data_IF_845754114779
#
_entry.id   IF_845754114779
#
_cell.length_a   1.000
_cell.length_b   1.000
_cell.length_c   1.000
_cell.angle_alpha   90.00
_cell.angle_beta   90.00
_cell.angle_gamma   90.00
#
_symmetry.space_group_name_H-M   'P 1'
#
loop_
_entity.id
_entity.type
_entity.pdbx_description
1 polymer ?
#
# COMPACT_ATOMS: atom_id res chain seq x y z
N UNK A 1 8.13 29.79 6.12
CA UNK A 1 7.99 29.66 6.11
C UNK A 1 7.72 30.06 6.05
N UNK A 2 7.46 29.52 6.00
CA UNK A 2 7.37 29.25 5.58
C UNK A 2 6.88 29.22 5.44
N UNK A 3 7.22 28.73 5.38
CA UNK A 3 6.17 28.12 5.24
C UNK A 3 5.76 27.99 4.46
N UNK A 4 6.04 28.15 4.03
CA UNK A 4 5.42 26.86 3.73
C UNK A 4 4.84 26.47 3.29
N UNK A 5 5.55 25.85 3.75
CA UNK A 5 5.33 25.37 3.94
C UNK A 5 4.05 24.94 3.28
N UNK A 6 4.02 24.39 3.49
CA UNK A 6 3.00 24.22 3.28
C UNK A 6 1.88 24.69 2.76
N UNK A 7 1.76 24.42 2.41
CA UNK A 7 0.93 24.91 1.73
C UNK A 7 0.48 24.27 1.30
N UNK A 8 0.80 23.97 1.16
CA UNK A 8 0.23 23.99 -0.54
C UNK A 8 -0.12 22.21 -0.11
N UNK A 9 -0.22 22.18 -0.05
CA UNK A 9 -0.88 20.60 -0.08
C UNK A 9 -1.97 20.48 0.56
N UNK A 10 -2.97 21.58 0.48
CA UNK A 10 -4.20 21.25 0.87
C UNK A 10 -5.11 21.24 -0.20
N UNK A 11 -4.58 21.21 -1.40
CA UNK A 11 -5.57 20.59 -2.40
C UNK A 11 -5.06 19.10 -3.18
N UNK A 12 -4.33 18.90 -2.44
CA UNK A 12 -3.98 17.30 -2.31
C UNK A 12 -4.47 16.60 -1.24
N UNK A 13 -5.21 16.40 -0.70
CA UNK A 13 -6.08 15.50 0.79
C UNK A 13 -5.08 14.20 0.43
N UNK A 14 -5.29 13.63 -0.49
CA UNK A 14 -5.27 11.95 -0.17
C UNK A 14 -3.42 12.10 -0.19
N UNK A 15 -2.54 12.76 -0.23
CA UNK A 15 -1.28 12.44 -0.60
C UNK A 15 -0.59 13.10 0.66
N UNK A 16 -0.28 12.94 1.36
CA UNK A 16 0.87 13.52 2.58
C UNK A 16 2.72 12.65 2.66
N UNK A 17 3.55 13.73 2.70
CA UNK A 17 4.25 13.65 3.11
C UNK A 17 5.15 13.53 4.30
N UNK A 18 5.55 12.45 4.71
CA UNK A 18 6.09 12.44 6.36
C UNK A 18 7.16 11.65 6.01
N UNK A 19 8.39 12.58 6.68
CA UNK A 19 10.22 12.21 6.45
C UNK A 19 9.92 11.60 5.21
N UNK A 20 10.33 10.20 5.27
CA UNK A 20 10.92 9.07 4.45
C UNK A 20 9.75 8.41 3.55
N UNK A 21 8.61 9.24 3.55
CA UNK A 21 7.75 8.45 2.63
C UNK A 21 6.75 8.94 2.39
N UNK A 22 5.64 8.52 1.81
CA UNK A 22 4.58 9.10 0.86
C UNK A 22 3.63 8.65 1.13
N UNK A 23 2.34 8.86 1.89
CA UNK A 23 1.22 8.26 2.04
C UNK A 23 -0.05 8.46 1.01
N UNK A 24 -0.55 7.38 1.13
CA UNK A 24 -1.78 7.22 0.07
C UNK A 24 -2.66 6.14 1.13
N UNK A 25 -4.49 6.49 0.64
CA UNK A 25 -5.35 6.18 0.97
C UNK A 25 -5.42 5.14 -0.34
N UNK A 26 -6.10 3.92 -0.27
CA UNK A 26 -7.06 3.47 -0.62
C UNK A 26 -8.02 2.27 -0.18
N UNK A 27 -9.15 2.02 -1.18
CA UNK A 27 -10.26 1.51 -0.95
C UNK A 27 -9.87 -0.29 -1.71
N UNK A 28 -10.09 -1.03 -0.81
CA UNK A 28 -9.63 -2.46 -0.74
C UNK A 28 -10.90 -3.55 -0.38
N UNK A 29 -11.29 -4.47 -1.05
CA UNK A 29 -12.25 -5.45 -0.99
C UNK A 29 -11.86 -6.28 0.25
N UNK A 30 -10.46 -6.67 0.30
CA UNK A 30 -9.91 -7.56 1.63
C UNK A 30 -8.63 -7.16 1.16
N UNK A 31 -8.20 -7.90 2.36
CA UNK A 31 -6.80 -7.73 3.02
C UNK A 31 -5.50 -9.02 1.89
N UNK A 32 -6.32 -9.73 1.35
CA UNK A 32 -5.35 -10.40 0.02
C UNK A 32 -3.76 -9.68 -0.61
N UNK A 33 -3.02 -10.04 -0.19
CA UNK A 33 -1.71 -9.37 -0.64
C UNK A 33 -1.81 -9.63 -2.49
N UNK A 34 -2.51 -10.29 -3.28
CA UNK A 34 -2.75 -9.85 -4.69
C UNK A 34 -3.27 -8.72 -4.80
N UNK A 35 -4.48 -8.53 -3.86
CA UNK A 35 -4.64 -7.01 -4.25
C UNK A 35 -4.48 -5.67 -3.63
N UNK A 36 -3.95 -6.13 -2.24
CA UNK A 36 -2.70 -4.56 -1.84
C UNK A 36 -1.95 -4.55 -2.81
N UNK A 37 -1.40 -4.74 -3.91
CA UNK A 37 -0.20 -5.15 -4.52
C UNK A 37 -0.95 -4.38 -5.66
N UNK A 38 -1.86 -4.88 -5.92
CA UNK A 38 -2.26 -4.53 -7.36
C UNK A 38 -3.11 -2.79 -6.77
N UNK A 39 -3.97 -2.81 -6.27
CA UNK A 39 -4.36 -1.37 -5.62
C UNK A 39 -2.90 -0.36 -5.31
N UNK A 40 -1.77 -0.99 -5.22
CA UNK A 40 -1.03 0.39 -4.39
C UNK A 40 0.10 0.31 -5.83
N UNK A 41 0.14 -0.53 -6.63
CA UNK A 41 1.13 -0.05 -7.64
C UNK A 41 0.44 -0.04 -9.05
N UNK A 42 -1.11 -0.30 -8.88
CA UNK A 42 -1.96 0.15 -9.88
C UNK A 42 -1.72 -0.87 -10.98
N UNK A 43 -1.70 -1.82 -11.08
CA UNK A 43 -1.61 -3.23 -12.11
C UNK A 43 -2.67 -3.84 -11.88
N UNK A 44 -2.93 -4.70 -12.75
CA UNK A 44 -4.09 -5.52 -12.82
C UNK A 44 -3.68 -7.12 -11.71
N UNK A 45 -4.73 -7.33 -11.12
CA UNK A 45 -4.53 -8.47 -10.02
C UNK A 45 -3.84 -9.94 -11.08
N UNK A 46 -4.18 -9.73 -11.73
CA UNK A 46 -2.99 -11.06 -12.77
C UNK A 46 -1.47 -10.53 -12.86
N UNK A 47 -1.33 -9.67 -12.73
CA UNK A 47 0.06 -9.02 -12.51
C UNK A 47 0.54 -9.07 -11.58
N UNK A 48 0.10 -8.76 -10.66
CA UNK A 48 0.43 -8.86 -8.79
C UNK A 48 0.61 -10.51 -8.53
N UNK A 49 -0.10 -11.37 -9.08
CA UNK A 49 0.02 -12.38 -8.97
C UNK A 49 0.95 -13.07 -9.47
N UNK A 50 1.48 -13.22 -10.56
CA UNK A 50 2.34 -13.38 -11.05
C UNK A 50 3.78 -13.18 -10.45
N UNK A 51 3.99 -11.44 -10.27
CA UNK A 51 5.13 -11.34 -9.24
C UNK A 51 5.26 -11.87 -7.75
N UNK A 52 3.75 -11.98 -7.17
CA UNK A 52 4.08 -13.13 -5.67
C UNK A 52 4.25 -14.34 -5.99
N UNK A 53 4.16 -14.95 -7.29
CA UNK A 53 4.53 -16.26 -7.09
C UNK A 53 5.85 -16.82 -7.89
N UNK A 54 6.38 -15.33 -8.19
CA UNK A 54 7.78 -15.20 -8.92
C UNK A 54 8.38 -15.22 -7.81
N UNK A 55 8.61 -14.63 -6.63
CA UNK A 55 8.82 -14.63 -5.32
C UNK A 55 9.66 -12.84 -5.57
N UNK A 56 8.84 -12.19 -5.76
CA UNK A 56 9.26 -10.86 -6.09
C UNK A 56 8.89 -10.08 -5.06
N UNK A 57 8.06 -10.26 -3.91
CA UNK A 57 7.74 -9.58 -3.15
C UNK A 57 7.41 -10.60 -1.18
N UNK A 58 7.89 -9.82 -0.81
CA UNK A 58 8.24 -9.72 0.67
C UNK A 58 7.14 -9.27 1.65
N UNK A 59 7.06 -10.15 2.70
CA UNK A 59 6.35 -9.27 3.49
C UNK A 59 6.94 -9.48 5.16
N UNK A 60 7.52 -8.42 5.32
CA UNK A 60 8.23 -8.09 7.12
C UNK A 60 9.85 -8.75 6.69
N UNK A 61 10.19 -8.93 5.31
CA UNK A 61 11.41 -9.02 5.01
C UNK A 61 11.64 -11.07 4.73
N UNK A 62 10.08 -11.32 4.78
CA UNK A 62 10.11 -12.87 4.40
C UNK A 62 9.45 -13.37 2.53
N UNK A 63 10.16 -13.67 2.15
CA UNK A 63 9.40 -14.03 0.85
C UNK A 63 8.06 -14.63 1.05
N UNK A 64 6.61 -13.92 0.51
CA UNK A 64 5.69 -14.83 0.30
C UNK A 64 5.09 -15.12 -1.09
N UNK A 65 5.12 -16.18 -1.59
CA UNK A 65 4.51 -16.71 -2.66
C UNK A 65 3.18 -17.03 -2.92
N UNK A 66 1.69 -16.76 -1.83
CA UNK A 66 0.86 -16.80 -2.22
C UNK A 66 0.20 -15.87 -1.96
N UNK A 67 -0.69 -15.90 -3.23
CA UNK A 67 -1.60 -14.75 -3.62
C UNK A 67 -2.45 -14.40 -2.54
N UNK A 68 -3.00 -15.18 -1.97
CA UNK A 68 -4.11 -15.03 -0.86
C UNK A 68 -3.71 -14.96 0.32
N UNK A 69 -1.94 -14.83 0.75
CA UNK A 69 -1.89 -14.12 1.99
C UNK A 69 -2.45 -12.80 2.29
N UNK A 70 -3.14 -13.08 3.71
CA UNK A 70 -3.48 -11.79 4.29
C UNK A 70 -2.86 -10.95 5.04
N UNK A 71 -2.48 -9.91 4.03
CA UNK A 71 -1.63 -8.50 5.24
C UNK A 71 -2.26 -7.83 6.59
N UNK A 72 -0.89 -7.82 7.50
CA UNK A 72 -1.91 -7.21 8.68
C UNK A 72 -1.69 -6.13 8.69
N UNK A 73 -1.75 -5.29 9.87
CA UNK A 73 -1.75 -3.97 10.29
C UNK A 73 -0.12 -3.53 10.43
N UNK A 74 0.28 -2.78 9.39
CA UNK A 74 1.40 -2.51 9.87
C UNK A 74 2.65 -3.46 8.95
N UNK A 75 2.35 -4.29 7.79
CA UNK A 75 3.01 -4.90 7.70
C UNK A 75 3.93 -4.51 6.69
N UNK A 76 5.05 -4.53 6.39
CA UNK A 76 5.72 -4.06 5.29
C UNK A 76 6.39 -4.61 4.14
N UNK A 77 5.57 -4.56 3.26
CA UNK A 77 5.72 -5.11 1.77
C UNK A 77 6.72 -4.87 1.06
N UNK A 78 7.55 -5.28 0.78
CA UNK A 78 9.02 -5.60 0.18
C UNK A 78 8.58 -5.93 -1.73
N UNK A 79 8.20 -5.28 -2.61
CA UNK A 79 8.23 -5.38 -4.25
C UNK A 79 9.11 -5.32 -5.31
N UNK A 80 10.40 -6.48 -5.34
CA UNK A 80 11.21 -6.00 -6.17
C UNK A 80 11.18 -5.02 -7.52
N UNK A 81 12.06 -4.20 -7.34
CA UNK A 81 12.38 -3.05 -8.21
C UNK A 81 10.98 -1.89 -8.34
N UNK A 82 10.15 -2.02 -7.56
CA UNK A 82 9.28 -1.08 -7.12
C UNK A 82 9.42 -0.53 -5.68
N UNK A 83 10.25 -0.95 -4.75
CA UNK A 83 10.15 -0.26 -3.45
C UNK A 83 9.98 -1.29 -2.39
N UNK A 84 9.38 -0.02 -1.04
CA UNK A 84 8.91 -0.64 0.25
C UNK A 84 7.27 0.05 0.23
N UNK A 85 6.40 -1.30 0.86
CA UNK A 85 5.48 0.19 1.27
C UNK A 85 4.91 -0.61 2.73
N UNK A 86 4.47 0.17 3.54
CA UNK A 86 4.20 -0.03 5.07
C UNK A 86 2.61 -0.31 5.01
N UNK A 87 2.03 -1.10 4.77
CA UNK A 87 0.53 -1.67 4.79
C UNK A 87 -0.15 -1.06 6.48
N UNK A 88 -1.08 -0.01 6.51
CA UNK A 88 -2.00 0.15 7.43
C UNK A 88 -3.43 0.08 7.43
N UNK A 89 -4.06 -0.34 8.11
CA UNK A 89 -5.19 -0.78 7.97
C UNK A 89 -6.22 0.07 8.92
N UNK A 90 -6.83 1.25 8.51
CA UNK A 90 -7.15 2.50 9.17
C UNK A 90 -8.45 2.36 9.97
N UNK A 91 -9.16 0.57 9.85
CA UNK A 91 -9.95 0.54 10.62
C UNK A 91 -11.65 0.65 10.45
N UNK A 92 -11.75 0.76 9.03
CA UNK A 92 -12.58 1.70 8.70
C UNK A 92 -13.32 0.87 7.82
N UNK A 93 -14.51 0.86 7.26
CA UNK A 93 -15.11 0.68 6.11
C UNK A 93 -16.49 1.64 5.55
N UNK A 94 -16.47 0.98 4.22
CA UNK A 94 -17.10 1.94 3.30
C UNK A 94 -18.83 1.29 3.07
N UNK A 95 -19.32 2.03 2.51
CA UNK A 95 -21.15 1.60 2.50
C UNK A 95 -20.94 -0.03 1.91
N UNK A 96 -20.07 0.05 0.87
CA UNK A 96 -20.12 -1.43 0.43
C UNK A 96 -19.52 -2.31 1.49
N UNK A 97 -18.89 -2.20 2.51
CA UNK A 97 -18.37 -3.10 2.99
C UNK A 97 -16.34 -3.23 2.48
N UNK A 98 -16.42 -2.49 1.83
CA UNK A 98 -14.83 -2.08 1.39
C UNK A 98 -14.12 -2.03 2.88
N UNK A 99 -12.79 -2.02 2.83
CA UNK A 99 -11.60 -1.32 3.80
C UNK A 99 -11.09 -0.14 3.35
N UNK A 100 -10.76 0.58 3.88
CA UNK A 100 -10.39 1.64 3.72
C UNK A 100 -8.38 1.56 4.56
N UNK A 101 -7.99 1.87 3.69
CA UNK A 101 -5.98 1.44 4.32
C UNK A 101 -5.11 2.39 3.56
N UNK A 102 -3.92 2.73 4.13
CA UNK A 102 -3.47 3.39 3.77
C UNK A 102 -2.13 2.48 3.57
N UNK A 103 -1.01 3.33 2.66
CA UNK A 103 0.19 2.53 2.11
C UNK A 103 1.36 3.83 2.55
N UNK A 104 1.90 3.40 2.97
CA UNK A 104 3.11 4.22 3.51
C UNK A 104 4.53 3.96 2.23
N UNK A 105 4.49 4.76 1.24
CA UNK A 105 5.61 4.26 0.47
C UNK A 105 6.89 4.73 0.35
N UNK A 106 7.65 4.14 0.77
CA UNK A 106 9.30 4.55 1.16
C UNK A 106 9.93 5.09 0.16
N UNK A 107 10.59 6.17 0.39
CA UNK A 107 11.48 6.85 -1.15
C UNK A 107 12.91 6.42 -0.69
#
# INVERSE_FOLDING_TARGET
IKRSEVKFVEWDEEIEVKNDYLVKSFIVSSFRLDKIISSFYKISRQKAAEFIRAGHVKVNHKPVEQINYLCNNKDIISFKKHGRVMFVDCNKQTRSDNYVVEGYFYK
#
